data_IF_776243007855
#
_entry.id   IF_776243007855
#
_cell.length_a   1.000
_cell.length_b   1.000
_cell.length_c   1.000
_cell.angle_alpha   90.00
_cell.angle_beta   90.00
_cell.angle_gamma   90.00
#
_symmetry.space_group_name_H-M   'P 1'
#
loop_
_entity.id
_entity.type
_entity.pdbx_description
1 polymer ?
#
# COMPACT_ATOMS: atom_id res chain seq x y z
N UNK A 1 -13.50 -11.70 -15.43
CA UNK A 1 -12.64 -12.63 -16.13
C UNK A 1 -11.25 -11.77 -16.72
N UNK A 2 -11.50 -10.87 -17.36
CA UNK A 2 -10.42 -10.38 -18.10
C UNK A 2 -9.56 -9.84 -16.89
N UNK A 3 -10.45 -8.97 -16.06
CA UNK A 3 -9.37 -8.03 -14.66
C UNK A 3 -8.27 -9.22 -14.33
N UNK A 4 -8.99 -10.52 -13.90
CA UNK A 4 -8.03 -11.22 -13.08
C UNK A 4 -7.11 -11.83 -14.03
N UNK A 5 -7.44 -12.29 -14.91
CA UNK A 5 -6.32 -12.55 -16.33
C UNK A 5 -5.30 -11.56 -16.17
N UNK A 6 -5.94 -10.00 -16.28
CA UNK A 6 -4.60 -8.67 -16.10
C UNK A 6 -3.86 -9.17 -14.64
N UNK A 7 -4.90 -9.24 -14.02
CA UNK A 7 -4.18 -9.52 -12.34
C UNK A 7 -2.47 -10.26 -11.99
N UNK A 8 -3.19 -11.52 -12.93
CA UNK A 8 -2.35 -12.64 -12.53
C UNK A 8 -0.91 -12.23 -13.81
N UNK A 9 -1.30 -12.06 -15.06
CA UNK A 9 -0.11 -11.25 -15.45
C UNK A 9 0.65 -10.30 -15.24
N UNK A 10 -0.24 -9.48 -14.29
CA UNK A 10 1.11 -8.50 -13.68
C UNK A 10 1.33 -9.36 -12.39
N UNK A 11 1.17 -9.94 -11.93
CA UNK A 11 1.98 -10.96 -10.78
C UNK A 11 2.72 -11.79 -11.47
N UNK A 12 2.69 -12.36 -12.31
CA UNK A 12 4.04 -13.04 -13.18
C UNK A 12 4.61 -11.91 -13.48
N UNK A 13 4.51 -11.00 -14.30
CA UNK A 13 5.58 -10.13 -14.69
C UNK A 13 6.63 -9.81 -13.43
N UNK A 14 6.01 -9.12 -12.93
CA UNK A 14 6.52 -8.72 -11.25
C UNK A 14 7.44 -9.53 -10.41
N UNK A 15 7.01 -10.87 -10.30
CA UNK A 15 7.89 -11.46 -10.25
C UNK A 15 8.65 -12.59 -10.65
N UNK A 16 8.94 -12.04 -11.93
CA UNK A 16 9.78 -12.33 -12.87
C UNK A 16 10.53 -11.62 -12.50
N UNK A 17 10.49 -9.51 -12.44
CA UNK A 17 11.44 -8.98 -12.56
C UNK A 17 11.85 -8.89 -11.00
N UNK A 18 11.62 -9.30 -9.96
CA UNK A 18 11.61 -9.45 -8.48
C UNK A 18 13.10 -10.52 -8.65
N UNK A 19 12.47 -11.70 -9.51
CA UNK A 19 13.84 -12.72 -9.31
C UNK A 19 14.97 -12.25 -10.26
N UNK A 20 15.19 -11.90 -10.85
CA UNK A 20 16.33 -11.05 -11.51
C UNK A 20 16.59 -10.40 -10.35
N UNK A 21 15.86 -9.53 -9.76
CA UNK A 21 16.69 -8.27 -8.77
C UNK A 21 17.29 -9.53 -7.17
N UNK A 22 16.79 -10.10 -7.04
CA UNK A 22 17.49 -11.14 -5.80
C UNK A 22 18.55 -11.83 -6.64
N UNK A 23 18.85 -12.25 -7.98
CA UNK A 23 20.10 -12.79 -8.28
C UNK A 23 20.77 -12.03 -8.24
N UNK A 24 21.07 -10.80 -9.03
CA UNK A 24 21.57 -10.07 -9.52
C UNK A 24 21.56 -8.81 -8.69
N UNK A 25 22.94 -8.73 -7.89
CA UNK A 25 24.04 -7.79 -6.91
C UNK A 25 24.40 -6.41 -6.69
N UNK A 26 24.31 -6.20 -8.63
CA UNK A 26 24.09 -4.99 -8.49
C UNK A 26 23.04 -3.82 -8.73
N UNK A 27 21.96 -4.48 -8.74
CA UNK A 27 20.80 -3.67 -8.16
C UNK A 27 20.60 -3.25 -6.77
N UNK A 28 20.13 -2.03 -6.36
CA UNK A 28 19.85 -1.55 -5.11
C UNK A 28 19.07 -2.45 -4.47
N UNK A 29 19.07 -2.84 -3.43
CA UNK A 29 17.76 -3.10 -2.43
C UNK A 29 16.54 -2.14 -2.84
N UNK A 30 16.56 -1.17 -2.70
CA UNK A 30 15.14 -0.08 -2.92
C UNK A 30 14.72 -0.59 -4.15
N UNK A 31 15.23 -0.91 -5.32
CA UNK A 31 14.43 -1.80 -6.50
C UNK A 31 14.11 -2.76 -5.73
N UNK A 32 14.39 -4.16 -5.00
CA UNK A 32 13.59 -5.30 -4.54
C UNK A 32 12.60 -4.75 -3.89
N UNK A 33 12.79 -3.83 -2.74
CA UNK A 33 11.36 -3.05 -2.26
C UNK A 33 10.31 -2.54 -3.08
N UNK A 34 10.68 -2.27 -3.88
CA UNK A 34 9.55 -1.74 -5.09
C UNK A 34 8.57 -2.97 -5.73
N UNK A 35 9.41 -3.99 -6.04
CA UNK A 35 9.35 -5.33 -6.81
C UNK A 35 8.45 -5.91 -5.70
N UNK A 36 8.54 -5.83 -4.27
CA UNK A 36 7.77 -6.35 -3.26
C UNK A 36 6.64 -5.95 -3.18
N UNK A 37 6.27 -4.35 -3.41
CA UNK A 37 5.26 -3.54 -3.28
C UNK A 37 4.43 -3.79 -4.12
N UNK A 38 4.98 -4.24 -5.31
CA UNK A 38 4.15 -4.60 -6.83
C UNK A 38 3.68 -6.00 -6.48
N UNK A 39 4.21 -6.31 -6.12
CA UNK A 39 4.14 -8.23 -5.70
C UNK A 39 2.82 -8.27 -4.89
N UNK A 40 3.03 -7.18 -3.45
CA UNK A 40 1.63 -7.51 -2.91
C UNK A 40 0.31 -6.37 -3.29
N UNK A 41 0.58 -5.31 -4.27
CA UNK A 41 -0.60 -4.77 -5.16
C UNK A 41 -1.11 -5.71 -5.84
N UNK A 42 -0.34 -6.87 -6.44
CA UNK A 42 -1.23 -7.51 -8.02
C UNK A 42 -1.77 -8.29 -6.83
N UNK A 43 -1.06 -8.98 -5.74
CA UNK A 43 -1.78 -10.24 -4.65
C UNK A 43 -3.44 -9.75 -4.29
N UNK A 44 -3.17 -8.39 -3.85
CA UNK A 44 -4.30 -8.08 -3.19
C UNK A 44 -5.53 -7.81 -4.23
N UNK A 45 -5.20 -7.39 -5.50
CA UNK A 45 -6.02 -7.41 -6.66
C UNK A 45 -6.57 -8.86 -6.76
N UNK A 46 -5.91 -9.52 -6.95
CA UNK A 46 -6.14 -10.71 -7.22
C UNK A 46 -7.32 -11.24 -6.03
N UNK A 47 -6.79 -11.13 -4.50
CA UNK A 47 -7.85 -11.67 -3.63
C UNK A 47 -9.02 -10.93 -3.66
N UNK A 48 -9.10 -9.92 -4.08
CA UNK A 48 -10.73 -9.04 -4.14
C UNK A 48 -11.36 -9.29 -5.37
N UNK A 49 -10.93 -10.10 -6.76
CA UNK A 49 -10.93 -10.63 -7.45
C UNK A 49 -11.76 -11.84 -7.87
N UNK A 50 -11.07 -12.96 -6.91
CA UNK A 50 -11.30 -14.67 -6.20
C UNK A 50 -12.24 -14.69 -5.93
N UNK A 51 -13.46 -15.31 -6.33
CA UNK A 51 -14.42 -15.91 -5.77
C UNK A 51 -14.13 -16.88 -4.91
N UNK A 52 -13.22 -17.78 -5.27
CA UNK A 52 -12.71 -18.92 -4.22
C UNK A 52 -11.99 -18.64 -2.71
N UNK A 53 -12.59 -18.56 -1.57
CA UNK A 53 -12.09 -18.15 -0.28
C UNK A 53 -11.01 -18.42 0.16
N UNK A 54 -10.36 -19.83 -0.74
CA UNK A 54 -8.92 -20.45 -0.23
C UNK A 54 -7.72 -19.97 -0.60
N UNK A 55 -8.42 -19.17 -1.94
CA UNK A 55 -7.06 -18.51 -3.52
C UNK A 55 -7.31 -17.00 -2.75
N UNK A 56 -8.65 -16.89 -2.03
CA UNK A 56 -8.41 -15.35 -1.78
C UNK A 56 -7.19 -15.11 -0.45
N UNK A 57 -7.78 -15.94 0.75
CA UNK A 57 -6.73 -16.04 1.76
C UNK A 57 -5.19 -16.42 1.45
N UNK A 58 -5.10 -17.28 0.48
CA UNK A 58 -3.71 -17.33 -0.08
C UNK A 58 -3.40 -15.95 -1.04
N UNK A 59 -3.85 -15.30 -1.46
CA UNK A 59 -3.61 -13.98 -1.98
C UNK A 59 -3.63 -12.88 -1.00
N UNK A 60 -4.21 -12.91 0.01
CA UNK A 60 -4.07 -11.82 1.41
C UNK A 60 -2.84 -12.41 2.07
N UNK A 61 -2.62 -13.22 2.55
CA UNK A 61 -1.48 -13.93 2.92
C UNK A 61 -0.08 -13.45 2.09
N UNK A 62 -0.15 -13.94 1.20
CA UNK A 62 1.26 -13.67 0.06
C UNK A 62 1.39 -11.99 0.11
N UNK A 63 -0.06 -10.97 -0.31
CA UNK A 63 0.71 -9.76 0.31
C UNK A 63 1.05 -9.01 1.61
N UNK A 64 0.40 -10.02 2.23
CA UNK A 64 1.23 -9.33 3.50
C UNK A 64 2.90 -9.70 3.75
N UNK A 65 2.83 -10.62 3.33
CA UNK A 65 4.43 -11.41 3.11
C UNK A 65 5.24 -10.72 2.33
N UNK A 66 4.52 -9.89 1.17
CA UNK A 66 5.41 -9.17 0.32
C UNK A 66 5.60 -7.97 0.89
N UNK A 67 4.25 -7.26 0.76
CA UNK A 67 4.54 -5.09 1.69
C UNK A 67 5.26 -5.36 3.34
N UNK A 68 5.73 -6.61 3.90
CA UNK A 68 6.28 -6.82 5.06
C UNK A 68 7.90 -6.85 4.62
N UNK A 69 8.21 -7.57 3.49
CA UNK A 69 9.66 -7.34 2.81
C UNK A 69 9.82 -6.13 2.38
N UNK A 70 8.93 -5.51 1.43
CA UNK A 70 9.08 -4.51 1.17
C UNK A 70 9.54 -3.44 2.51
N UNK A 71 8.73 -3.34 3.57
CA UNK A 71 8.27 -2.36 4.51
C UNK A 71 9.97 -2.54 5.17
N UNK A 72 10.23 -3.65 5.23
CA UNK A 72 11.52 -3.97 6.01
C UNK A 72 13.15 -4.05 5.55
N UNK A 73 12.60 -3.22 4.05
CA UNK A 73 13.59 -3.08 3.65
C UNK A 73 13.55 -1.19 3.47
N UNK A 74 12.27 -0.99 3.37
CA UNK A 74 12.03 1.01 3.84
C UNK A 74 12.43 1.11 5.20
N UNK A 75 12.71 0.53 6.23
CA UNK A 75 13.12 0.92 7.27
C UNK A 75 14.41 0.88 7.45
N UNK A 76 14.88 -0.40 6.94
CA UNK A 76 16.74 0.00 7.11
C UNK A 76 17.28 1.12 6.53
N UNK A 77 16.39 1.37 5.15
CA UNK A 77 16.83 2.87 4.89
C UNK A 77 16.43 4.03 4.86
N UNK A 78 15.33 3.77 5.63
CA UNK A 78 14.48 5.28 6.02
C UNK A 78 13.81 6.46 5.18
N UNK A 79 13.80 5.77 3.91
CA UNK A 79 12.78 6.62 2.97
C UNK A 79 13.06 5.78 1.05
N UNK A 80 12.05 6.01 0.61
CA UNK A 80 12.22 5.33 -1.16
C UNK A 80 12.52 6.81 -1.62
N UNK A 81 13.80 6.34 -2.60
CA UNK A 81 14.27 6.66 -3.39
C UNK A 81 14.27 6.45 -4.80
N UNK A 82 13.45 5.33 -5.52
CA UNK A 82 12.98 4.93 -6.59
C UNK A 82 11.89 5.75 -7.13
N UNK A 83 12.06 6.39 -8.32
CA UNK A 83 10.80 7.29 -8.81
C UNK A 83 9.70 5.99 -8.78
N UNK A 84 9.64 5.13 -9.05
CA UNK A 84 8.28 3.74 -8.87
C UNK A 84 7.92 3.64 -8.42
N UNK A 85 8.26 4.57 -6.70
CA UNK A 85 7.42 4.23 -5.75
C UNK A 85 7.23 5.71 -4.63
N UNK A 86 6.74 6.17 -3.70
CA UNK A 86 6.69 7.03 -2.75
C UNK A 86 6.28 6.14 -1.55
N UNK A 87 7.02 6.93 -0.29
CA UNK A 87 6.22 6.13 1.34
C UNK A 87 4.84 6.16 1.64
N UNK A 88 4.09 6.66 1.09
CA UNK A 88 2.63 7.17 1.22
C UNK A 88 2.04 5.81 0.57
N UNK A 89 2.44 5.73 -0.73
CA UNK A 89 2.30 4.11 -1.26
C UNK A 89 2.61 2.72 -0.61
N UNK A 90 3.83 2.73 -0.39
CA UNK A 90 4.66 1.72 0.41
C UNK A 90 3.53 1.59 1.56
N UNK A 91 3.50 2.28 2.88
CA UNK A 91 2.65 2.19 3.93
C UNK A 91 1.48 2.00 4.02
N UNK A 92 0.80 2.48 2.63
CA UNK A 92 -0.75 1.83 2.21
C UNK A 92 -1.29 0.94 1.81
N UNK A 93 0.15 0.08 0.80
CA UNK A 93 -0.24 -0.89 0.08
C UNK A 93 0.07 -2.14 1.77
N UNK A 94 0.77 -1.78 2.69
CA UNK A 94 1.42 -2.66 3.94
C UNK A 94 0.03 -2.30 4.75
N UNK A 95 -0.67 -1.27 4.62
CA UNK A 95 -2.15 -1.40 5.32
C UNK A 95 -2.98 -1.82 4.83
N UNK A 96 -3.61 -1.98 3.23
CA UNK A 96 -4.54 -2.74 2.86
C UNK A 96 -4.02 -4.73 3.02
N UNK A 97 -2.87 -4.84 2.82
CA UNK A 97 -2.52 -6.31 3.27
C UNK A 97 -2.80 -6.58 4.27
N UNK A 98 -2.41 -5.72 5.37
CA UNK A 98 -2.80 -6.01 6.99
C UNK A 98 -4.37 -6.39 7.05
N UNK A 99 -4.98 -5.24 6.67
CA UNK A 99 -6.64 -5.45 6.72
C UNK A 99 -7.02 -6.45 5.65
N UNK A 100 -6.17 -7.05 4.81
CA UNK A 100 -6.96 -7.92 4.20
C UNK A 100 -6.66 -9.85 4.98
N UNK A 101 -5.87 -9.89 5.70
CA UNK A 101 -5.48 -10.20 7.01
C UNK A 101 -6.47 -10.35 8.22
N UNK A 102 -7.18 -9.53 7.88
CA UNK A 102 -7.77 -9.09 9.52
C UNK A 102 -7.72 -8.36 10.77
N UNK A 103 -5.88 -7.94 10.43
CA UNK A 103 -5.21 -7.66 11.39
C UNK A 103 -5.87 -5.29 11.53
N UNK A 104 -6.88 -5.70 12.12
CA UNK A 104 -7.53 -4.14 11.60
C UNK A 104 -6.94 -3.22 12.61
N UNK A 105 -6.44 -3.39 14.04
CA UNK A 105 -5.67 -2.55 14.79
C UNK A 105 -4.10 -1.86 14.16
N UNK A 106 -3.09 -2.94 13.71
CA UNK A 106 -1.86 -2.60 13.01
C UNK A 106 -2.09 -1.88 11.54
N UNK A 107 -3.44 -2.41 10.86
CA UNK A 107 -3.63 -1.80 9.48
C UNK A 107 -4.33 -0.52 9.66
N UNK A 108 -4.80 -0.15 10.86
CA UNK A 108 -4.82 1.47 11.10
C UNK A 108 -3.95 2.33 11.47
N UNK A 109 -3.11 1.92 12.18
CA UNK A 109 -2.15 2.18 12.13
C UNK A 109 -1.24 3.09 10.97
N UNK A 110 -0.91 1.89 10.25
CA UNK A 110 -0.48 1.84 8.53
C UNK A 110 -0.56 3.18 7.75
N UNK A 111 -2.11 3.22 7.97
CA UNK A 111 -3.18 3.96 7.42
C UNK A 111 -3.36 5.68 7.64
N UNK A 112 -3.09 6.22 9.17
CA UNK A 112 -2.52 7.21 9.93
C UNK A 112 -1.53 7.52 9.01
N UNK A 113 -0.20 6.66 9.09
CA UNK A 113 0.90 7.30 8.83
C UNK A 113 1.36 7.41 7.37
N UNK A 114 0.35 6.66 6.73
CA UNK A 114 0.46 6.89 5.06
C UNK A 114 -0.35 8.07 4.46
N UNK A 115 -1.18 8.88 5.65
CA UNK A 115 -1.99 10.25 5.30
C UNK A 115 -1.37 11.23 6.08
N UNK A 116 -0.43 10.98 6.88
CA UNK A 116 0.27 12.15 7.28
C UNK A 116 1.38 12.38 6.28
N UNK A 117 2.31 11.63 6.13
CA UNK A 117 3.44 11.88 4.89
C UNK A 117 2.63 12.19 4.19
N UNK A 118 1.59 11.53 2.94
CA UNK A 118 0.90 12.30 2.38
C UNK A 118 0.75 14.06 2.73
N UNK A 119 -0.03 14.25 3.81
CA UNK A 119 0.03 15.51 3.78
C UNK A 119 1.31 16.75 4.47
N UNK A 120 2.45 15.38 5.02
CA UNK A 120 3.07 16.43 4.87
C UNK A 120 4.27 16.83 3.80
N UNK A 121 4.39 16.11 2.87
CA UNK A 121 4.69 16.46 1.29
C UNK A 121 3.94 17.64 0.46
N UNK A 122 2.54 17.17 0.84
CA UNK A 122 1.59 18.47 0.12
C UNK A 122 1.66 19.98 1.38
N UNK A 123 2.38 19.58 2.99
CA UNK A 123 2.69 21.10 3.54
C UNK A 123 4.05 21.32 2.59
N UNK A 124 4.90 21.03 2.10
CA UNK A 124 5.98 21.42 1.51
C UNK A 124 5.80 22.50 -0.29
N UNK A 125 4.16 22.36 -0.65
CA UNK A 125 3.81 23.02 -1.57
C UNK A 125 3.06 24.50 -0.96
N UNK A 126 3.56 25.61 -1.44
CA UNK A 126 2.73 26.76 -0.73
C UNK A 126 1.42 26.56 -0.70
N UNK A 127 0.30 27.26 0.29
CA UNK A 127 -1.17 26.95 0.66
C UNK A 127 -1.84 28.08 -0.70
N UNK A 128 -1.37 28.88 -1.19
CA UNK A 128 -2.54 29.58 -2.14
C UNK A 128 -1.59 28.86 -3.78
N UNK A 129 -0.69 27.76 -3.84
CA UNK A 129 -0.32 27.11 -4.77
C UNK A 129 -1.58 26.06 -5.64
N UNK A 130 -1.90 26.35 -6.78
CA UNK A 130 -2.90 25.49 -7.13
C UNK A 130 -2.14 24.02 -7.53
N UNK A 131 -0.83 23.70 -7.25
CA UNK A 131 -0.23 22.43 -7.52
C UNK A 131 -0.76 22.12 -6.11
N UNK A 132 -0.82 22.07 -5.04
CA UNK A 132 -1.42 21.94 -3.82
C UNK A 132 -2.63 21.31 -3.91
N UNK A 133 -3.57 21.69 -4.32
CA UNK A 133 -5.01 20.77 -4.71
C UNK A 133 -4.69 20.00 -5.69
N UNK A 134 -3.91 20.23 -6.44
CA UNK A 134 -3.94 18.88 -7.61
C UNK A 134 -2.87 17.72 -6.83
N UNK A 135 -1.96 17.63 -5.78
CA UNK A 135 -1.03 17.10 -5.77
C UNK A 135 -2.55 15.74 -4.72
N UNK A 136 -3.10 16.66 -3.79
CA UNK A 136 -3.98 15.89 -3.03
C UNK A 136 -5.14 15.11 -3.54
N UNK A 137 -5.54 15.52 -4.64
CA UNK A 137 -6.84 15.42 -5.31
C UNK A 137 -6.40 14.76 -6.87
N UNK A 138 -5.97 14.92 -7.71
CA UNK A 138 -5.24 14.47 -9.37
C UNK A 138 -4.58 12.85 -9.46
N UNK A 139 -4.29 13.05 -8.07
CA UNK A 139 -3.47 11.90 -7.73
C UNK A 139 -4.20 10.43 -7.46
N UNK A 140 -4.74 9.34 -8.03
CA UNK A 140 -5.77 7.96 -7.39
C UNK A 140 -5.57 7.78 -6.12
N UNK A 141 -4.23 7.40 -5.49
CA UNK A 141 -3.56 6.80 -4.13
C UNK A 141 -3.64 7.92 -3.01
N UNK A 142 -3.75 9.18 -3.55
CA UNK A 142 -4.07 9.97 -2.93
C UNK A 142 -5.51 10.34 -2.16
N UNK A 143 -6.76 9.81 -3.08
CA UNK A 143 -8.07 10.32 -2.83
C UNK A 143 -8.42 8.59 -2.23
N UNK A 144 -7.55 7.89 -2.56
CA UNK A 144 -7.85 6.59 -1.78
C UNK A 144 -7.51 6.23 -0.37
N UNK A 145 -5.97 6.95 0.21
CA UNK A 145 -6.07 7.65 1.09
C UNK A 145 -6.76 7.97 2.12
N UNK A 146 -6.95 9.27 2.02
CA UNK A 146 -8.35 10.23 2.60
C UNK A 146 -9.58 9.72 1.87
N UNK A 147 -10.18 8.88 1.62
CA UNK A 147 -11.23 8.33 1.63
C UNK A 147 -11.15 7.17 2.63
N UNK A 148 -10.26 5.61 2.91
CA UNK A 148 -10.15 4.89 3.77
C UNK A 148 -9.70 5.71 5.33
N UNK A 149 -8.90 6.61 5.06
CA UNK A 149 -8.80 7.75 6.70
C UNK A 149 -10.39 8.15 6.81
N UNK A 150 -10.51 8.46 6.25
CA UNK A 150 -12.06 9.38 6.68
C UNK A 150 -12.71 8.27 6.80
N UNK A 151 -13.23 7.06 6.73
CA UNK A 151 -14.22 5.72 7.00
C UNK A 151 -13.65 5.44 8.72
N UNK A 152 -12.24 5.06 8.61
CA UNK A 152 -11.53 4.99 9.81
C UNK A 152 -11.67 5.76 11.00
N UNK A 153 -11.51 6.94 10.98
CA UNK A 153 -11.71 8.33 11.83
C UNK A 153 -12.97 8.22 12.16
N UNK A 154 -13.88 8.12 11.14
CA UNK A 154 -15.27 8.34 11.74
C UNK A 154 -15.87 7.05 12.46
N UNK A 155 -14.92 6.04 12.54
CA UNK A 155 -15.82 4.78 12.92
C UNK A 155 -14.88 4.57 14.53
N UNK A 156 -13.95 5.75 14.65
CA UNK A 156 -13.26 5.66 15.82
C UNK A 156 -14.21 6.95 16.76
N UNK A 157 -14.89 7.67 16.20
CA UNK A 157 -15.91 8.42 16.62
C UNK A 157 -17.02 7.96 17.56
N UNK A 158 -17.51 6.53 16.82
CA UNK A 158 -18.62 6.37 17.12
C UNK A 158 -18.38 4.81 18.16
N UNK A 159 -17.02 4.56 18.06
CA UNK A 159 -16.84 2.66 19.28
C UNK A 159 -16.35 3.99 20.62
N UNK A 160 -16.28 4.85 20.16
CA UNK A 160 -15.51 5.98 21.49
C UNK A 160 -17.40 6.74 22.36
N UNK A 161 -18.27 6.49 21.22
CA UNK A 161 -19.77 6.88 22.36
C UNK A 161 -20.48 5.72 22.99
N UNK A 162 -20.43 4.27 21.95
CA UNK A 162 -20.85 3.74 22.31
C UNK A 162 -20.83 2.87 24.12
N UNK A 163 -18.88 3.23 24.07
CA UNK A 163 -18.24 2.98 25.08
C UNK A 163 -18.62 3.32 26.61
N UNK A 164 -19.43 4.72 26.65
CA UNK A 164 -19.63 5.53 27.21
C UNK A 164 -21.12 5.70 27.56
N UNK A 165 -22.10 4.75 26.54
CA UNK A 165 -23.48 4.51 27.51
C UNK A 165 -23.82 3.26 28.00
#
# INVERSE_FOLDING_TARGET
MADATHAQATLQLVQRVRGILVEDTHFSQQYLMVADMRVAAARLRLATLTTDAAEREQHAAAALVASQAALDTYQRFGFVRPVEATDEELLYIHHLALKANGMHTPAAEYLRRAHEEMLRKANLIPEDSPYRRSYLEALPLHREIRAAYALSSGQRIWEGACARS
#
